data_IF_152965900490
#
_entry.id   IF_152965900490
#
_cell.length_a   1.000
_cell.length_b   1.000
_cell.length_c   1.000
_cell.angle_alpha   90.00
_cell.angle_beta   90.00
_cell.angle_gamma   90.00
#
_symmetry.space_group_name_H-M   'P 1'
#
loop_
_entity.id
_entity.type
_entity.pdbx_description
1 polymer ?
#
# COMPACT_ATOMS: atom_id res chain seq x y z
N UNK A 1 -18.28 -15.16 10.15
CA UNK A 1 -17.12 -15.08 9.51
C UNK A 1 -16.36 -14.06 9.04
N UNK A 2 -15.25 -14.00 9.99
CA UNK A 2 -14.33 -12.64 10.31
C UNK A 2 -12.70 -12.22 9.10
N UNK A 3 -12.89 -11.63 8.60
CA UNK A 3 -10.86 -11.63 7.68
C UNK A 3 -10.39 -10.26 8.69
N UNK A 4 -8.79 -11.02 8.35
CA UNK A 4 -7.57 -10.09 9.41
C UNK A 4 -7.22 -9.43 7.88
N UNK A 5 -6.75 -8.63 8.63
CA UNK A 5 -6.00 -7.17 7.24
C UNK A 5 -5.16 -6.35 8.06
N UNK A 6 -3.89 -6.12 7.18
CA UNK A 6 -2.89 -5.22 7.48
C UNK A 6 -2.91 -4.02 6.91
N UNK A 7 -2.91 -3.16 7.73
CA UNK A 7 -3.15 -1.58 6.94
C UNK A 7 -1.37 -0.86 7.13
N UNK A 8 -1.78 0.14 6.00
CA UNK A 8 -0.74 1.02 5.59
C UNK A 8 -1.30 2.64 5.21
N UNK A 9 -0.44 3.37 5.64
CA UNK A 9 -0.44 5.07 5.29
C UNK A 9 0.65 4.73 4.11
N UNK A 10 0.05 5.52 2.85
CA UNK A 10 0.34 6.50 1.89
C UNK A 10 1.19 7.64 2.19
N UNK A 11 2.04 8.49 1.29
CA UNK A 11 2.68 9.14 1.82
C UNK A 11 1.59 11.22 1.87
N UNK A 12 0.74 10.50 1.01
CA UNK A 12 -0.68 11.50 1.29
C UNK A 12 -1.34 11.02 2.20
N UNK A 13 -0.96 10.10 3.43
CA UNK A 13 -1.65 10.09 4.55
C UNK A 13 -2.70 9.40 4.51
N UNK A 14 -3.35 8.72 3.49
CA UNK A 14 -4.01 7.89 3.19
C UNK A 14 -3.97 6.25 3.26
N UNK A 15 -5.53 5.67 4.29
CA UNK A 15 -4.73 4.36 4.88
C UNK A 15 -5.47 3.27 3.47
N UNK A 16 -4.49 2.91 3.11
CA UNK A 16 -4.76 1.31 2.39
C UNK A 16 -4.52 -0.03 2.84
N UNK A 17 -5.02 -1.18 2.40
CA UNK A 17 -4.82 -2.46 2.89
C UNK A 17 -3.92 -2.87 2.07
N UNK A 18 -2.72 -3.60 3.11
CA UNK A 18 -1.61 -3.48 2.00
C UNK A 18 -0.36 -4.48 3.18
N UNK A 19 0.00 -5.91 2.85
CA UNK A 19 0.16 -6.46 4.03
C UNK A 19 1.95 -5.98 3.97
N UNK A 20 2.49 -6.02 2.98
CA UNK A 20 4.24 -5.68 2.66
C UNK A 20 4.27 -4.22 3.08
N UNK A 21 5.65 -3.48 3.06
CA UNK A 21 5.92 -2.38 3.77
C UNK A 21 6.54 -1.95 2.40
N UNK A 22 6.39 -2.55 1.46
CA UNK A 22 7.13 -2.34 -0.22
C UNK A 22 6.09 -3.07 -1.13
N UNK A 23 5.91 -2.44 -2.46
CA UNK A 23 4.77 -2.62 -3.37
C UNK A 23 5.19 -4.11 -4.26
N UNK A 24 6.59 -4.32 -4.16
CA UNK A 24 7.45 -4.85 -5.33
C UNK A 24 6.93 -6.42 -5.33
N UNK A 25 6.39 -6.72 -4.57
CA UNK A 25 6.04 -8.65 -4.43
C UNK A 25 4.95 -8.97 -4.90
N UNK A 26 3.66 -7.87 -4.99
CA UNK A 26 2.10 -8.26 -5.59
C UNK A 26 1.76 -6.90 -6.46
N UNK A 27 2.82 -5.88 -6.94
CA UNK A 27 2.35 -5.07 -8.21
C UNK A 27 3.66 -4.82 -9.01
N UNK A 28 3.34 -3.85 -10.15
CA UNK A 28 3.90 -3.75 -10.85
C UNK A 28 5.24 -2.79 -10.66
N UNK A 29 5.16 -2.14 -9.62
CA UNK A 29 5.84 -0.50 -8.63
C UNK A 29 6.95 -1.43 -7.93
N UNK A 30 7.89 -0.54 -7.25
CA UNK A 30 8.78 -0.94 -6.68
C UNK A 30 8.89 0.41 -5.56
N UNK A 31 9.26 -0.15 -4.83
CA UNK A 31 9.73 0.81 -3.29
C UNK A 31 8.61 1.21 -2.50
N UNK A 32 8.69 1.82 -1.20
CA UNK A 32 7.94 1.70 0.27
C UNK A 32 6.75 2.28 -0.41
N UNK A 33 4.90 1.57 0.36
CA UNK A 33 4.12 2.22 0.48
C UNK A 33 3.91 3.69 0.35
N UNK A 34 4.73 3.88 1.64
CA UNK A 34 4.99 5.58 2.20
C UNK A 34 5.62 6.41 1.54
N UNK A 35 6.19 6.06 0.23
CA UNK A 35 6.86 6.85 -0.54
C UNK A 35 5.76 7.29 -1.93
N UNK A 36 4.83 6.77 -1.80
CA UNK A 36 3.98 7.11 -2.60
C UNK A 36 2.31 7.29 -2.46
N UNK A 37 2.00 8.37 -3.30
CA UNK A 37 0.50 8.69 -2.73
C UNK A 37 -0.55 7.79 -3.30
N UNK A 38 -1.95 7.98 -2.70
CA UNK A 38 -3.13 7.22 -2.99
C UNK A 38 -3.45 6.91 -4.37
N UNK A 39 -2.83 8.26 -5.45
CA UNK A 39 -3.18 8.12 -6.13
C UNK A 39 -2.31 7.66 -7.77
N UNK A 40 -0.74 7.85 -7.15
CA UNK A 40 0.19 6.65 -7.52
C UNK A 40 0.06 5.57 -7.55
N UNK A 41 -0.51 4.75 -6.32
CA UNK A 41 -0.49 3.59 -6.40
C UNK A 41 -1.90 2.45 -6.74
N UNK A 42 -2.71 3.77 -7.31
CA UNK A 42 -4.04 3.24 -8.48
C UNK A 42 -4.04 2.83 -9.77
N UNK A 43 -2.84 3.47 -10.28
CA UNK A 43 -2.21 3.93 -11.97
C UNK A 43 -2.30 1.87 -12.23
#
# INVERSE_FOLDING_TARGET
MVFETDVRLTKDQQLIVFHDATVDRTTNGSGKVSAHTLAELKN
#
